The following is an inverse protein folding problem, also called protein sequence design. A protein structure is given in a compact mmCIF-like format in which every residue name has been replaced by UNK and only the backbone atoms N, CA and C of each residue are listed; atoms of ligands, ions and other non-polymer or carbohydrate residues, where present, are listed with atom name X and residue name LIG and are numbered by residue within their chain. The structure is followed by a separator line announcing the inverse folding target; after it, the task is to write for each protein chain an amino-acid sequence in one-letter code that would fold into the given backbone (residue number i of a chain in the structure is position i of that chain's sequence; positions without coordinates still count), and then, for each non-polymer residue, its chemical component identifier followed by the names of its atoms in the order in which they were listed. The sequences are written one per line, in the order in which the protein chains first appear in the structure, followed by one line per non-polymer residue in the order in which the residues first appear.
data_IF_670666954734
#
_entry.id   IF_670666954734
#
_cell.length_a   1.000
_cell.length_b   1.000
_cell.length_c   1.000
_cell.angle_alpha   90.00
_cell.angle_beta   90.00
_cell.angle_gamma   90.00
#
_symmetry.space_group_name_H-M   'P 1'
#
loop_
_entity.id
_entity.type
_entity.pdbx_description
1 polymer ?
#
# COMPACT_ATOMS: atom_id res chain seq x y z
N UNK A 1 -19.41 13.08 2.33
CA UNK A 1 -18.52 13.42 2.82
C UNK A 1 -18.82 12.76 4.65
N UNK A 2 -18.55 11.12 4.77
CA UNK A 2 -18.81 10.29 5.80
C UNK A 2 -17.36 9.36 5.56
N UNK A 3 -16.62 9.31 4.89
CA UNK A 3 -15.14 8.86 4.03
C UNK A 3 -13.94 9.27 4.09
N UNK A 4 -13.92 9.97 4.67
CA UNK A 4 -12.68 10.53 5.04
C UNK A 4 -11.37 9.83 4.97
N UNK A 5 -11.81 9.29 6.81
CA UNK A 5 -10.82 8.12 6.77
C UNK A 5 -10.98 6.90 5.80
N UNK A 6 -11.64 6.92 5.01
CA UNK A 6 -11.32 5.89 3.78
C UNK A 6 -10.92 6.19 2.43
N UNK A 7 -10.73 7.69 2.37
CA UNK A 7 -10.55 8.42 1.25
C UNK A 7 -8.87 8.68 0.80
N UNK A 8 -8.16 8.59 1.69
CA UNK A 8 -6.93 8.65 1.25
C UNK A 8 -5.44 8.04 2.59
N UNK A 9 -6.07 8.26 3.96
CA UNK A 9 -4.72 8.29 4.90
C UNK A 9 -5.17 6.61 5.52
N UNK A 10 -6.49 6.06 4.69
CA UNK A 10 -7.02 4.60 5.25
C UNK A 10 -6.07 3.86 6.07
N UNK A 11 -4.79 3.62 4.92
CA UNK A 11 -3.69 2.47 5.22
C UNK A 11 -2.37 2.91 6.02
N UNK A 12 -2.44 4.42 6.86
CA UNK A 12 -1.11 4.28 6.39
C UNK A 12 -1.45 4.22 8.56
N UNK A 13 -2.10 4.38 9.61
CA UNK A 13 -1.86 3.88 10.99
C UNK A 13 -2.37 2.56 10.46
N UNK A 14 -2.93 1.24 9.88
CA UNK A 14 -2.81 0.00 9.45
C UNK A 14 -1.53 -0.55 9.56
N UNK A 15 -0.72 0.09 8.22
CA UNK A 15 0.58 -0.36 8.23
C UNK A 15 1.57 0.26 9.18
N UNK A 16 1.30 1.06 9.97
CA UNK A 16 2.24 1.18 10.78
C UNK A 16 2.51 0.38 12.30
N UNK A 17 0.97 -0.04 12.52
CA UNK A 17 0.94 -1.31 13.38
C UNK A 17 1.03 -2.13 12.75
N UNK A 18 1.16 -2.24 12.01
CA UNK A 18 1.61 -3.96 11.30
C UNK A 18 2.80 -4.09 10.94
N UNK A 19 3.87 -2.78 10.84
CA UNK A 19 5.14 -2.87 11.14
C UNK A 19 5.56 -3.00 13.03
N UNK A 20 4.81 -2.59 13.27
CA UNK A 20 5.31 -2.63 14.75
C UNK A 20 5.08 -4.09 15.43
N UNK A 21 3.61 -4.92 14.95
CA UNK A 21 3.48 -6.01 15.11
C UNK A 21 4.69 -6.93 14.55
N UNK A 22 4.81 -6.74 13.59
CA UNK A 22 6.20 -8.05 12.82
C UNK A 22 7.30 -7.48 12.98
N UNK A 23 7.74 -6.37 13.31
CA UNK A 23 8.95 -6.17 13.41
C UNK A 23 9.50 -5.31 14.72
N UNK A 24 8.59 -5.60 15.81
CA UNK A 24 9.11 -4.59 17.10
C UNK A 24 9.06 -3.00 16.76
N UNK A 25 8.84 -2.83 18.03
CA UNK A 25 9.01 -1.17 17.96
C UNK A 25 10.03 -0.12 18.20
N UNK A 26 11.24 -0.86 18.18
CA UNK A 26 12.28 -0.86 17.58
C UNK A 26 12.26 -0.12 16.34
N UNK A 27 12.17 -1.07 14.94
CA UNK A 27 12.76 -0.69 14.01
C UNK A 27 11.59 -0.24 13.14
N UNK A 28 10.19 -0.10 13.93
CA UNK A 28 9.01 -0.15 12.96
C UNK A 28 9.05 1.43 12.14
N UNK A 29 9.28 2.10 12.91
CA UNK A 29 9.65 3.35 12.42
C UNK A 29 10.28 3.75 11.24
N UNK A 30 11.54 3.21 11.21
CA UNK A 30 12.62 2.83 9.90
C UNK A 30 12.13 2.62 8.52
N UNK A 31 11.44 1.10 9.19
CA UNK A 31 11.11 0.51 8.33
C UNK A 31 9.55 1.27 7.57
N UNK A 32 9.04 1.87 8.77
CA UNK A 32 7.30 2.54 7.69
C UNK A 32 8.04 3.69 6.90
N UNK A 33 9.49 3.99 7.73
CA UNK A 33 10.03 5.44 6.63
C UNK A 33 10.50 4.38 4.85
N UNK A 34 11.20 3.56 4.86
CA UNK A 34 11.07 2.67 3.48
C UNK A 34 9.97 2.73 3.05
N UNK A 35 8.87 1.96 3.53
CA UNK A 35 7.46 1.92 2.93
C UNK A 35 6.51 2.95 2.71
N UNK A 36 7.12 4.06 3.17
CA UNK A 36 6.85 5.65 2.28
C UNK A 36 7.61 5.82 1.26
N UNK A 37 8.72 5.94 1.45
CA UNK A 37 9.63 5.65 0.33
C UNK A 37 8.96 5.19 -1.18
N UNK A 38 8.54 3.89 -1.20
CA UNK A 38 8.06 2.95 -2.03
C UNK A 38 6.96 3.62 -2.60
N UNK A 39 6.30 4.27 -1.22
CA UNK A 39 4.74 4.87 -1.65
C UNK A 39 5.23 5.88 -2.68
N UNK A 40 6.29 6.59 -2.58
CA UNK A 40 6.39 7.90 -3.11
C UNK A 40 6.80 7.14 -5.02
N UNK A 41 7.82 6.34 -4.63
CA UNK A 41 8.25 6.14 -6.17
C UNK A 41 6.98 5.28 -7.06
N UNK A 42 6.45 4.28 -6.17
CA UNK A 42 5.16 3.81 -6.87
C UNK A 42 4.29 5.12 -7.57
N UNK A 43 3.94 6.24 -6.44
CA UNK A 43 3.16 7.31 -7.08
C UNK A 43 3.60 8.09 -8.33
N UNK A 44 4.98 8.27 -8.32
CA UNK A 44 5.38 9.09 -9.41
C UNK A 44 5.44 7.81 -10.81
N UNK A 45 5.15 6.39 -10.73
CA UNK A 45 5.33 5.66 -11.48
C UNK A 45 4.26 5.36 -12.16
N UNK A 46 2.48 5.69 -11.49
CA UNK A 46 1.41 5.36 -11.71
C UNK A 46 0.72 6.63 -12.09
N UNK A 47 1.58 7.80 -11.54
CA UNK A 47 1.25 9.27 -12.18
C UNK A 47 2.15 9.46 -13.70
N UNK A 48 3.23 8.88 -13.86
CA UNK A 48 3.80 8.96 -15.22
C UNK A 48 3.27 8.52 -15.91
N UNK A 49 2.77 6.93 -15.66
CA UNK A 49 2.31 5.62 -16.60
C UNK A 49 1.20 6.24 -16.90
N UNK A 50 -0.14 6.71 -16.01
CA UNK A 50 -1.60 7.35 -17.02
C UNK A 50 -1.28 8.35 -17.43
N UNK A 51 -0.15 9.43 -17.29
CA UNK A 51 0.09 10.56 -18.29
C UNK A 51 0.13 9.93 -19.34
N UNK A 52 1.26 9.01 -20.20
CA UNK A 52 1.46 7.94 -21.18
C UNK A 52 0.50 7.60 -21.84
N UNK A 53 -0.63 6.84 -21.22
CA UNK A 53 -1.51 6.15 -21.17
C UNK A 53 -2.80 6.91 -21.53
N UNK A 54 -3.00 7.99 -21.15
CA UNK A 54 -3.56 8.98 -21.36
C UNK A 54 -3.70 9.78 -22.77
N UNK A 55 -2.09 10.06 -23.25
CA UNK A 55 -1.73 10.78 -24.36
C UNK A 55 -1.74 9.60 -25.50
N UNK A 56 -1.62 8.41 -25.31
CA UNK A 56 -1.71 7.19 -26.37
C UNK A 56 -3.20 6.94 -26.56
N UNK A 57 -4.01 6.32 -25.94
CA UNK A 57 -5.35 6.12 -25.72
C UNK A 57 -6.39 6.93 -25.64
N UNK A 58 -6.04 7.98 -25.41
CA UNK A 58 -7.25 9.32 -25.53
C UNK A 58 -8.51 9.44 -23.94
N UNK A 59 -8.08 8.16 -23.14
CA UNK A 59 -8.65 8.24 -21.75
C UNK A 59 -7.70 7.62 -20.78
N UNK A 60 -8.14 7.25 -19.40
CA UNK A 60 -7.74 6.71 -18.47
C UNK A 60 -8.46 5.05 -18.14
N UNK A 61 -9.29 4.62 -19.33
CA UNK A 61 -9.62 3.20 -18.77
C UNK A 61 -8.49 2.32 -18.50
N UNK A 62 -7.64 2.00 -19.08
CA UNK A 62 -6.57 0.90 -19.19
C UNK A 62 -5.49 1.17 -17.70
N UNK A 63 -5.38 2.68 -17.46
CA UNK A 63 -4.74 3.26 -16.40
C UNK A 63 -5.67 2.74 -15.08
N UNK A 64 -6.97 2.52 -15.58
CA UNK A 64 -7.80 2.24 -14.17
C UNK A 64 -7.99 0.94 -13.80
N UNK A 65 -7.69 0.12 -14.71
CA UNK A 65 -7.85 -1.40 -14.51
C UNK A 65 -6.69 -2.01 -14.13
N UNK A 66 -5.68 -1.04 -14.89
CA UNK A 66 -3.90 -1.77 -14.09
C UNK A 66 -4.24 -1.23 -12.62
N UNK A 67 -4.43 -0.10 -12.07
CA UNK A 67 -4.98 0.34 -10.21
C UNK A 67 -5.48 -0.97 -10.25
N UNK A 68 -7.23 -1.67 -10.97
CA UNK A 68 -7.76 -2.05 -9.94
C UNK A 68 -7.20 -3.49 -9.83
N UNK A 69 -6.00 -4.09 -10.59
CA UNK A 69 -5.76 -5.14 -10.56
C UNK A 69 -4.32 -5.27 -9.28
N UNK A 70 -3.83 -4.15 -9.38
CA UNK A 70 -2.26 -3.81 -8.53
C UNK A 70 -3.01 -3.63 -7.04
N UNK A 71 -4.37 -3.76 -6.29
CA UNK A 71 -5.25 -3.15 -5.28
C UNK A 71 -5.71 -4.83 -5.01
N UNK A 72 -5.88 -5.80 -6.18
CA UNK A 72 -6.01 -6.87 -5.77
C UNK A 72 -4.60 -8.04 -5.26
N UNK A 73 -3.63 -7.34 -6.37
CA UNK A 73 -2.23 -7.99 -5.70
C UNK A 73 -1.72 -7.16 -4.56
N UNK A 74 -1.86 -6.39 -4.40
CA UNK A 74 -1.75 -5.78 -2.63
C UNK A 74 -2.66 -6.28 -1.69
N UNK A 75 -3.71 -6.50 -1.96
CA UNK A 75 -4.62 -6.98 -1.04
C UNK A 75 -4.27 -8.51 -0.88
N UNK A 76 -3.54 -9.69 -1.61
CA UNK A 76 -3.25 -10.81 -1.47
C UNK A 76 -2.16 -10.76 -0.93
N UNK A 77 -1.07 -9.55 -1.27
CA UNK A 77 0.27 -9.75 -0.84
C UNK A 77 0.18 -9.58 0.82
N UNK A 78 -0.60 -8.76 1.45
CA UNK A 78 -1.00 -8.59 2.89
C UNK A 78 -1.52 -9.41 3.45
N UNK A 79 -2.47 -10.07 2.95
CA UNK A 79 -3.04 -11.41 3.18
C UNK A 79 -1.72 -12.43 3.80
N UNK A 80 -0.91 -12.84 3.03
CA UNK A 80 0.53 -13.51 3.06
C UNK A 80 1.34 -12.86 4.42
N UNK A 81 1.46 -11.83 4.53
CA UNK A 81 1.83 -11.28 5.94
C UNK A 81 1.99 -11.72 6.95
N UNK A 82 2.89 -12.42 7.82
CA UNK A 82 2.92 -13.38 9.35
C UNK A 82 1.67 -14.68 9.09
N UNK A 83 0.90 -14.80 7.23
CA UNK A 83 0.33 -16.34 7.65
C UNK A 83 0.58 -17.65 8.60
N UNK A 84 -0.52 -18.02 9.59
CA UNK A 84 0.06 -19.23 10.08
C UNK A 84 0.25 -18.56 11.45
N UNK A 85 1.05 -17.05 11.63
CA UNK A 85 1.27 -16.90 12.97
C UNK A 85 0.11 -16.08 13.73
N UNK A 86 0.51 -16.65 15.34
CA UNK A 86 -0.89 -15.67 16.40
C UNK A 86 -0.58 -14.23 16.43
N UNK A 87 -1.23 -13.64 17.13
CA UNK A 87 -1.12 -12.14 17.83
C UNK A 87 0.04 -12.53 19.01
N UNK A 88 0.14 -13.55 19.78
CA UNK A 88 1.03 -13.89 20.71
C UNK A 88 2.46 -13.89 19.95
N UNK A 89 2.94 -15.16 18.82
CA UNK A 89 3.70 -15.47 18.62
C UNK A 89 4.77 -14.17 17.66
N UNK A 90 4.34 -13.20 17.51
CA UNK A 90 4.65 -12.24 16.79
C UNK A 90 4.70 -10.64 17.89
N UNK A 91 4.02 -11.36 19.41
CA UNK A 91 4.62 -10.33 20.48
C UNK A 91 5.61 -10.51 20.95
N UNK A 92 6.31 -11.49 21.41
CA UNK A 92 7.33 -12.22 22.29
C UNK A 92 8.35 -12.30 21.48
#
# INVERSE_FOLDING_TARGET
MIFYGLDWVATVPPTLMLCRLVLGTQRSTVVYGWVFVGHQIGASVAALGAAILRVKLGDYAVAFYISAFMCLVSAYAVLQIAKGKTALELRG
#
